data_IF_517204098006
#
_entry.id   IF_517204098006
#
_cell.length_a   1.000
_cell.length_b   1.000
_cell.length_c   1.000
_cell.angle_alpha   90.00
_cell.angle_beta   90.00
_cell.angle_gamma   90.00
#
_symmetry.space_group_name_H-M   'P 1'
#
loop_
_entity.id
_entity.type
_entity.pdbx_description
1 polymer ?
#
# COMPACT_ATOMS: atom_id res chain seq x y z
N UNK A 1 -35.76 -31.86 18.55
CA UNK A 1 -34.91 -31.96 17.67
C UNK A 1 -34.19 -30.82 17.30
N UNK A 2 -32.56 -30.42 18.19
CA UNK A 2 -32.29 -29.45 17.45
C UNK A 2 -31.04 -29.81 16.20
N UNK A 3 -30.59 -29.07 15.25
CA UNK A 3 -29.93 -29.60 14.50
C UNK A 3 -28.56 -28.61 15.10
N UNK A 4 -28.13 -28.55 15.39
CA UNK A 4 -26.42 -27.69 15.67
C UNK A 4 -25.96 -28.00 13.93
N UNK A 5 -25.77 -26.90 13.25
CA UNK A 5 -24.76 -26.96 12.76
C UNK A 5 -23.26 -26.58 12.65
N UNK A 6 -22.47 -27.62 13.01
CA UNK A 6 -20.88 -27.73 13.09
C UNK A 6 -20.39 -26.87 12.06
N UNK A 7 -20.36 -25.57 11.63
CA UNK A 7 -19.44 -24.79 10.61
C UNK A 7 -17.98 -25.58 10.80
N UNK A 8 -17.50 -26.51 10.44
CA UNK A 8 -16.26 -26.70 10.41
C UNK A 8 -15.39 -25.42 9.51
N UNK A 9 -14.65 -24.65 10.21
CA UNK A 9 -13.59 -23.99 9.40
C UNK A 9 -12.88 -24.97 8.82
N UNK A 10 -12.77 -25.49 7.38
CA UNK A 10 -11.79 -26.04 6.59
C UNK A 10 -10.95 -24.82 6.63
N UNK A 11 -9.64 -24.73 7.21
CA UNK A 11 -8.79 -24.60 7.09
C UNK A 11 -7.89 -24.83 5.64
N UNK A 12 -8.23 -24.79 4.48
CA UNK A 12 -7.24 -24.97 3.54
C UNK A 12 -6.24 -25.11 3.83
N UNK A 13 -4.99 -25.73 3.99
CA UNK A 13 -3.74 -25.67 3.99
C UNK A 13 -3.28 -24.87 2.84
N UNK A 14 -3.01 -23.59 3.15
CA UNK A 14 -2.32 -23.03 1.92
C UNK A 14 -0.79 -23.68 1.63
N UNK A 15 -0.50 -23.93 0.32
CA UNK A 15 0.81 -24.53 -0.48
C UNK A 15 1.95 -23.43 0.00
N UNK A 16 3.04 -23.64 0.56
CA UNK A 16 4.10 -22.78 0.25
C UNK A 16 5.16 -23.01 -0.66
N UNK A 17 5.97 -22.57 -1.47
CA UNK A 17 7.15 -22.64 -2.13
C UNK A 17 8.13 -21.29 -1.62
N UNK A 18 9.07 -22.42 -1.44
CA UNK A 18 10.26 -21.78 -1.10
C UNK A 18 10.91 -20.87 -2.38
N UNK A 19 10.95 -21.39 -3.48
CA UNK A 19 11.50 -21.06 -4.78
C UNK A 19 10.09 -20.91 -5.77
N UNK A 20 10.31 -20.37 -6.35
CA UNK A 20 9.87 -19.66 -7.84
C UNK A 20 9.54 -21.23 -8.65
N UNK A 21 8.41 -21.91 -9.29
CA UNK A 21 8.87 -22.67 -10.60
C UNK A 21 8.88 -22.00 -11.65
N UNK A 22 8.72 -20.87 -12.17
CA UNK A 22 9.22 -19.94 -13.42
C UNK A 22 10.36 -19.85 -12.85
N UNK A 23 11.07 -20.49 -13.86
CA UNK A 23 12.72 -19.78 -14.52
C UNK A 23 12.80 -17.89 -15.07
N UNK A 24 13.93 -17.40 -14.18
CA UNK A 24 13.79 -15.94 -14.48
C UNK A 24 15.17 -15.40 -14.02
N UNK A 25 15.45 -14.19 -14.78
CA UNK A 25 17.06 -13.57 -14.35
C UNK A 25 16.39 -11.80 -14.33
N UNK A 26 16.90 -11.42 -13.19
CA UNK A 26 16.55 -10.46 -12.72
C UNK A 26 17.87 -9.37 -13.08
N UNK A 27 17.40 -8.45 -13.82
CA UNK A 27 17.79 -7.32 -14.72
C UNK A 27 17.66 -6.12 -13.70
N UNK A 28 18.97 -5.26 -13.59
CA UNK A 28 19.30 -4.30 -12.73
C UNK A 28 18.84 -3.09 -13.73
N UNK A 29 17.76 -2.34 -13.62
CA UNK A 29 17.15 -1.06 -14.32
C UNK A 29 17.78 0.04 -13.88
N UNK A 30 17.93 0.52 -12.66
CA UNK A 30 18.24 1.62 -11.72
C UNK A 30 18.82 1.00 -10.83
N UNK A 31 20.34 1.86 -10.96
CA UNK A 31 21.19 1.86 -9.81
C UNK A 31 20.75 3.03 -9.03
N UNK A 32 20.19 2.72 -7.14
CA UNK A 32 20.32 4.11 -6.53
C UNK A 32 20.19 3.44 -4.77
N UNK A 33 20.69 4.16 -4.16
CA UNK A 33 21.35 3.84 -2.57
C UNK A 33 20.66 4.44 -1.84
N UNK A 34 19.71 5.40 -2.55
CA UNK A 34 18.47 5.53 -1.64
C UNK A 34 17.22 4.84 -0.98
N UNK A 35 16.39 4.94 -0.90
CA UNK A 35 15.27 4.61 -0.02
C UNK A 35 13.74 4.88 -1.16
N UNK A 36 14.04 4.32 -2.61
CA UNK A 36 12.53 4.21 -3.80
C UNK A 36 11.85 3.61 -2.82
N UNK A 37 10.72 4.78 -2.74
CA UNK A 37 9.47 4.74 -1.59
C UNK A 37 8.74 4.18 -3.09
N UNK A 38 8.88 4.60 -4.17
CA UNK A 38 7.52 4.49 -4.88
C UNK A 38 8.03 4.83 -6.46
N UNK A 39 7.42 3.35 -7.28
CA UNK A 39 7.51 3.54 -8.89
C UNK A 39 6.24 3.68 -9.95
N UNK A 40 6.03 4.30 -10.75
CA UNK A 40 5.67 4.24 -11.80
C UNK A 40 5.77 4.78 -13.40
N UNK A 41 4.86 3.96 -14.25
CA UNK A 41 5.58 4.13 -15.59
C UNK A 41 5.02 5.42 -16.19
N UNK A 42 5.79 6.06 -16.87
CA UNK A 42 5.11 7.15 -17.95
C UNK A 42 4.74 6.68 -19.33
N UNK A 43 5.60 5.41 -19.75
CA UNK A 43 5.07 4.64 -20.64
C UNK A 43 6.34 3.51 -20.90
N UNK A 44 6.44 2.63 -21.83
CA UNK A 44 7.21 1.45 -21.67
C UNK A 44 8.85 1.50 -21.24
N UNK A 45 9.56 2.55 -21.16
CA UNK A 45 10.47 2.91 -21.28
C UNK A 45 10.93 4.00 -20.41
N UNK A 46 10.03 5.10 -19.97
CA UNK A 46 10.03 5.89 -18.72
C UNK A 46 9.79 5.86 -17.21
N UNK A 47 10.67 5.91 -16.50
CA UNK A 47 10.09 5.67 -15.09
C UNK A 47 10.08 6.98 -14.28
N UNK A 48 9.28 6.88 -13.75
CA UNK A 48 9.15 8.13 -12.32
C UNK A 48 9.06 7.53 -10.92
N UNK A 49 10.39 8.25 -10.21
CA UNK A 49 10.09 7.30 -8.68
C UNK A 49 10.67 8.44 -7.60
N UNK A 50 9.85 8.02 -6.76
CA UNK A 50 10.34 8.84 -5.46
C UNK A 50 11.21 8.21 -4.81
N UNK A 51 12.38 8.97 -4.07
CA UNK A 51 13.44 9.00 -2.97
C UNK A 51 12.53 9.61 -1.50
N UNK A 52 12.15 8.42 -0.78
CA UNK A 52 11.83 8.75 0.68
C UNK A 52 12.61 10.60 1.35
N UNK A 53 13.32 10.51 0.99
CA UNK A 53 14.29 11.58 1.37
C UNK A 53 14.23 13.12 1.23
N UNK A 54 13.03 12.86 -0.55
CA UNK A 54 12.30 13.99 -0.61
C UNK A 54 12.59 14.34 -2.10
N UNK A 55 13.59 13.51 -2.72
CA UNK A 55 13.80 13.57 -4.25
C UNK A 55 12.67 13.18 -5.26
N UNK A 56 12.41 13.75 -6.31
CA UNK A 56 11.87 12.31 -7.25
C UNK A 56 12.67 12.20 -8.32
N UNK A 57 12.56 11.31 -9.31
CA UNK A 57 13.77 11.30 -10.07
C UNK A 57 12.87 10.93 -11.59
N UNK A 58 13.19 10.80 -12.53
CA UNK A 58 12.96 10.28 -13.99
C UNK A 58 14.31 9.50 -14.37
N UNK A 59 13.67 8.07 -15.26
CA UNK A 59 15.20 7.16 -16.17
C UNK A 59 14.20 7.05 -17.18
N UNK A 60 15.23 6.83 -18.41
CA UNK A 60 14.55 6.91 -19.77
C UNK A 60 15.36 5.62 -20.50
N UNK A 61 15.31 4.95 -19.67
CA UNK A 61 16.73 3.71 -20.16
C UNK A 61 17.82 3.83 -20.02
N UNK A 62 18.24 5.03 -20.01
CA UNK A 62 19.84 5.30 -19.52
C UNK A 62 20.19 6.41 -18.93
N UNK A 63 19.52 7.19 -18.71
CA UNK A 63 19.52 8.93 -18.12
C UNK A 63 18.76 8.82 -16.61
N UNK A 64 19.20 8.49 -15.67
CA UNK A 64 18.84 9.31 -14.02
C UNK A 64 18.57 10.65 -13.87
N UNK A 65 17.68 11.50 -13.78
CA UNK A 65 17.38 12.90 -13.97
C UNK A 65 16.91 13.11 -12.78
N UNK A 66 17.21 14.03 -11.38
CA UNK A 66 16.54 14.42 -10.34
C UNK A 66 15.26 15.41 -11.43
N UNK A 67 14.12 15.87 -10.52
CA UNK A 67 13.03 16.45 -11.56
C UNK A 67 12.72 17.72 -10.26
N UNK A 68 12.84 18.64 -10.67
CA UNK A 68 12.15 19.97 -9.50
C UNK A 68 10.69 19.90 -9.24
N UNK A 69 10.48 20.68 -7.81
CA UNK A 69 8.83 21.02 -7.62
C UNK A 69 8.04 20.03 -6.54
N UNK A 70 9.05 19.02 -6.12
CA UNK A 70 9.27 18.41 -5.05
C UNK A 70 8.28 18.98 -3.87
N UNK A 71 7.12 18.50 -2.91
CA UNK A 71 7.15 19.16 -1.71
C UNK A 71 7.86 19.08 -0.44
N UNK A 72 8.16 20.49 -0.25
CA UNK A 72 8.65 19.83 1.40
C UNK A 72 8.21 19.26 2.44
N UNK A 73 9.10 18.22 2.52
CA UNK A 73 8.94 16.68 3.57
C UNK A 73 9.38 17.39 4.65
N UNK A 74 8.41 16.38 5.64
CA UNK A 74 8.57 16.43 7.03
C UNK A 74 9.53 14.90 7.16
N UNK A 75 10.71 14.91 7.61
CA UNK A 75 11.61 13.73 7.29
C UNK A 75 11.71 13.05 8.91
N UNK A 76 11.07 12.34 9.15
CA UNK A 76 10.75 11.72 10.50
C UNK A 76 10.77 10.04 10.38
N UNK A 77 11.90 9.40 10.58
CA UNK A 77 12.15 8.10 10.59
C UNK A 77 11.38 7.19 9.43
N UNK A 78 9.91 7.06 9.34
CA UNK A 78 8.91 6.11 8.31
C UNK A 78 8.65 7.27 7.26
N UNK A 79 8.77 8.65 7.92
CA UNK A 79 7.96 9.42 7.18
C UNK A 79 9.02 10.32 6.10
N UNK A 80 8.49 10.75 5.15
CA UNK A 80 9.32 11.11 4.41
C UNK A 80 8.43 11.89 2.61
N UNK A 81 9.13 11.61 1.81
CA UNK A 81 8.42 11.51 0.46
C UNK A 81 7.88 10.11 -0.37
N UNK A 82 7.10 9.75 -0.38
CA UNK A 82 6.18 8.38 -0.25
C UNK A 82 6.01 7.82 -1.42
N UNK A 83 4.45 7.68 -1.48
CA UNK A 83 3.42 7.45 -3.31
C UNK A 83 3.65 8.35 -3.87
N UNK A 84 3.75 8.33 -5.20
CA UNK A 84 3.65 8.43 -6.67
C UNK A 84 2.61 7.60 -7.18
N UNK A 85 1.53 8.48 -7.83
CA UNK A 85 0.32 7.89 -8.50
C UNK A 85 0.55 8.73 -9.72
N UNK A 86 0.17 7.55 -10.79
CA UNK A 86 -0.43 8.45 -12.15
C UNK A 86 -1.79 8.60 -12.60
N UNK A 87 -2.62 10.04 -12.73
CA UNK A 87 -3.92 10.12 -12.96
C UNK A 87 -4.59 8.80 -14.15
N UNK A 88 -5.37 8.03 -14.19
CA UNK A 88 -6.12 7.06 -14.66
C UNK A 88 -5.68 7.74 -16.20
N UNK A 89 -6.22 9.01 -16.48
CA UNK A 89 -5.98 9.69 -17.46
C UNK A 89 -4.16 10.53 -17.84
N UNK A 90 -3.52 9.66 -17.25
CA UNK A 90 -2.51 10.67 -17.37
C UNK A 90 -1.73 11.25 -18.57
N UNK A 91 -2.02 10.62 -20.08
CA UNK A 91 -1.29 10.77 -20.61
C UNK A 91 -2.02 11.81 -21.71
N UNK A 92 -3.33 12.23 -21.01
CA UNK A 92 -4.09 13.31 -21.63
C UNK A 92 -3.83 14.35 -20.78
N UNK A 93 -3.82 14.36 -19.56
CA UNK A 93 -3.87 15.64 -18.86
C UNK A 93 -2.20 15.63 -17.90
N UNK A 94 -1.66 14.61 -17.77
CA UNK A 94 0.27 15.09 -17.32
C UNK A 94 -0.41 15.28 -15.62
N UNK A 95 -1.74 14.51 -14.78
CA UNK A 95 -1.60 14.46 -13.49
C UNK A 95 -1.38 13.27 -12.74
N UNK A 96 -0.59 13.93 -11.72
CA UNK A 96 0.11 13.05 -11.01
C UNK A 96 -0.46 13.60 -8.90
N UNK A 97 -0.17 12.34 -8.27
CA UNK A 97 -0.36 12.37 -7.40
C UNK A 97 1.01 11.79 -6.15
N UNK A 98 0.69 12.67 -5.55
CA UNK A 98 2.00 12.35 -4.45
C UNK A 98 1.64 11.89 -3.19
N UNK A 99 2.07 10.98 -2.18
CA UNK A 99 1.74 11.21 -0.89
C UNK A 99 3.00 12.05 -0.25
N UNK A 100 2.91 12.38 1.12
CA UNK A 100 4.75 12.79 1.69
C UNK A 100 4.00 13.14 3.55
N UNK A 101 4.93 12.69 4.16
CA UNK A 101 4.92 13.44 5.63
C UNK A 101 4.65 14.54 5.62
N UNK A 102 4.09 15.15 5.73
CA UNK A 102 4.00 17.40 6.01
C UNK A 102 4.17 17.68 7.71
N UNK A 103 4.59 18.68 7.88
CA UNK A 103 4.89 18.70 9.18
C UNK A 103 3.36 19.93 8.95
N UNK A 104 3.02 19.65 10.26
CA UNK A 104 1.54 20.46 10.61
C UNK A 104 1.66 21.18 11.64
N UNK A 105 2.61 21.17 12.73
CA UNK A 105 2.68 22.18 13.86
C UNK A 105 4.06 21.82 14.49
N UNK A 106 4.00 22.38 15.83
CA UNK A 106 5.22 21.87 16.56
C UNK A 106 5.05 20.47 17.42
N UNK A 107 3.81 20.05 17.26
CA UNK A 107 3.93 18.57 17.91
C UNK A 107 4.02 17.50 16.39
N UNK A 108 4.17 17.92 15.43
CA UNK A 108 5.05 16.60 13.97
C UNK A 108 3.87 17.27 12.98
N UNK A 109 4.34 16.19 12.00
CA UNK A 109 3.48 16.20 10.96
C UNK A 109 2.08 14.44 11.00
N UNK A 110 1.75 14.31 9.65
CA UNK A 110 0.90 13.62 9.31
C UNK A 110 1.13 13.58 7.66
N UNK A 111 0.48 12.42 6.96
CA UNK A 111 0.13 12.25 5.81
C UNK A 111 -0.29 13.07 4.61
N UNK A 112 0.23 13.54 4.06
CA UNK A 112 -0.73 14.31 2.99
C UNK A 112 -0.91 14.08 1.53
N UNK A 113 -2.04 14.24 0.82
CA UNK A 113 -2.14 13.70 -0.52
C UNK A 113 -2.08 15.14 -1.16
N UNK A 114 -0.91 15.46 -1.80
CA UNK A 114 -1.05 16.24 -3.20
C UNK A 114 -1.22 16.14 -4.48
N UNK A 115 -1.67 16.63 -5.22
CA UNK A 115 -2.14 16.79 -7.11
C UNK A 115 -0.78 17.59 -7.39
N UNK A 116 -0.21 16.67 -8.61
CA UNK A 116 0.53 18.22 -9.53
C UNK A 116 0.41 17.31 -10.49
N UNK A 117 0.79 18.33 -12.13
CA UNK A 117 1.00 18.51 -12.98
C UNK A 117 2.23 18.26 -13.41
N UNK A 118 2.78 17.15 -14.62
CA UNK A 118 4.26 16.79 -14.76
C UNK A 118 4.55 17.50 -16.14
N UNK A 119 5.45 18.27 -16.38
CA UNK A 119 5.63 18.95 -17.39
C UNK A 119 6.73 18.25 -18.54
N UNK A 120 7.59 16.89 -18.26
CA UNK A 120 8.84 16.10 -18.15
C UNK A 120 10.06 16.48 -17.39
N UNK A 121 10.04 17.62 -16.96
CA UNK A 121 11.29 17.91 -16.34
C UNK A 121 10.98 18.26 -14.54
N UNK A 122 9.44 18.97 -15.02
CA UNK A 122 9.44 19.26 -12.88
C UNK A 122 7.60 18.76 -12.89
N UNK A 123 7.42 19.19 -11.17
CA UNK A 123 5.97 19.09 -11.53
C UNK A 123 5.88 20.59 -10.91
N UNK A 124 4.64 20.89 -11.49
CA UNK A 124 3.84 22.15 -11.58
C UNK A 124 2.48 22.16 -10.84
N UNK A 125 1.97 23.39 -10.63
CA UNK A 125 0.78 23.34 -10.29
C UNK A 125 0.51 22.51 -8.50
N UNK A 126 1.49 22.14 -8.02
CA UNK A 126 1.62 21.27 -7.04
C UNK A 126 0.72 21.83 -6.12
N UNK A 127 -0.99 20.94 -5.12
CA UNK A 127 -1.82 21.14 -4.12
C UNK A 127 -1.47 20.47 -3.33
N UNK A 128 -1.66 20.47 -2.29
CA UNK A 128 -2.48 19.55 -1.44
C UNK A 128 -3.73 19.58 -1.37
N UNK A 129 -4.50 18.29 -1.67
CA UNK A 129 -5.92 17.94 -1.89
C UNK A 129 -6.47 17.14 -0.94
N UNK A 130 -5.39 16.83 0.60
CA UNK A 130 -6.19 16.23 1.29
C UNK A 130 -4.84 16.38 2.30
N UNK A 131 -5.08 17.04 3.90
CA UNK A 131 -4.28 17.27 4.91
C UNK A 131 -4.91 16.75 5.86
N UNK A 132 -3.94 15.67 6.57
CA UNK A 132 -5.02 15.06 8.23
C UNK A 132 -4.95 16.17 9.04
N UNK A 133 -6.01 16.18 9.62
CA UNK A 133 -5.89 16.72 10.68
C UNK A 133 -5.37 16.94 12.46
N UNK A 134 -4.75 15.71 12.66
CA UNK A 134 -3.99 15.63 13.80
C UNK A 134 -2.42 15.30 13.32
N UNK A 135 -1.25 16.27 14.08
CA UNK A 135 -0.23 16.02 13.57
C UNK A 135 0.16 14.81 14.89
N UNK A 136 1.63 14.23 14.77
CA UNK A 136 2.21 13.53 15.46
C UNK A 136 3.80 13.23 15.10
N UNK A 137 4.21 13.53 15.90
CA UNK A 137 5.93 13.40 16.77
C UNK A 137 6.20 12.07 16.21
N UNK A 138 5.28 11.05 16.50
CA UNK A 138 6.08 9.65 16.00
C UNK A 138 6.31 9.25 14.84
N UNK A 139 6.95 8.98 14.37
CA UNK A 139 7.89 8.78 13.17
C UNK A 139 7.04 7.33 12.82
N UNK A 140 5.98 6.89 12.94
CA UNK A 140 5.56 5.39 12.57
C UNK A 140 4.83 5.66 12.04
N UNK A 141 3.67 4.31 11.00
CA UNK A 141 2.73 4.31 10.37
C UNK A 141 2.19 5.39 9.87
N UNK A 142 2.82 6.04 8.75
CA UNK A 142 2.16 6.73 7.98
C UNK A 142 1.18 6.16 6.63
N UNK A 143 1.43 5.17 6.81
CA UNK A 143 0.43 4.81 5.31
C UNK A 143 0.74 5.05 3.94
N UNK A 144 0.15 5.84 3.23
CA UNK A 144 0.31 6.41 2.36
C UNK A 144 0.27 6.08 0.91
N UNK A 145 -0.04 5.07 0.44
CA UNK A 145 -0.19 4.45 -0.63
C UNK A 145 -1.67 4.89 -1.28
N UNK A 146 -1.14 5.06 -2.53
CA UNK A 146 -3.16 5.32 -3.50
C UNK A 146 -3.18 4.49 -4.36
N UNK A 147 -4.36 4.29 -4.73
CA UNK A 147 -4.79 3.53 -5.85
C UNK A 147 -6.50 4.20 -6.11
N UNK A 148 -6.42 3.92 -7.23
CA UNK A 148 -7.82 4.66 -7.57
C UNK A 148 -8.77 3.43 -8.40
N UNK A 149 -10.46 3.64 -8.06
CA UNK A 149 -10.96 2.89 -8.71
C UNK A 149 -11.40 3.27 -10.23
N UNK A 150 -12.42 2.31 -10.65
CA UNK A 150 -12.92 2.75 -12.05
C UNK A 150 -13.42 3.75 -12.42
N UNK A 151 -14.18 4.19 -11.12
CA UNK A 151 -14.97 5.26 -11.38
C UNK A 151 -13.99 6.99 -11.33
N UNK A 152 -12.84 6.90 -11.05
CA UNK A 152 -11.63 7.78 -11.26
C UNK A 152 -11.22 8.27 -9.02
N UNK A 153 -12.23 7.42 -8.30
CA UNK A 153 -12.37 8.48 -6.77
C UNK A 153 -10.78 7.65 -6.37
N UNK A 154 -9.80 8.59 -5.70
CA UNK A 154 -8.80 8.06 -4.87
C UNK A 154 -9.17 8.12 -3.60
N UNK A 155 -8.40 6.33 -3.00
CA UNK A 155 -8.07 5.86 -2.13
C UNK A 155 -6.82 5.76 -1.75
N UNK A 156 -6.72 5.96 -0.40
CA UNK A 156 -5.38 5.88 0.64
C UNK A 156 -5.41 5.57 2.06
N UNK A 157 -3.96 4.97 2.35
CA UNK A 157 -4.42 4.68 4.02
C UNK A 157 -3.58 5.74 4.75
N UNK A 158 -3.94 5.88 6.03
CA UNK A 158 -3.23 6.14 7.26
C UNK A 158 -3.08 5.38 8.33
N UNK A 159 -2.23 4.99 8.87
CA UNK A 159 -1.56 4.37 10.27
C UNK A 159 -1.85 5.07 11.21
N UNK A 160 -2.06 4.16 12.13
CA UNK A 160 -2.55 4.48 13.46
C UNK A 160 -1.47 5.59 13.97
N UNK A 161 -0.30 5.85 12.92
CA UNK A 161 0.63 7.12 13.50
C UNK A 161 1.37 6.73 15.26
N UNK A 162 1.23 5.12 15.46
CA UNK A 162 2.09 5.26 16.70
C UNK A 162 1.09 5.05 18.22
N UNK A 163 -0.45 5.69 18.13
CA UNK A 163 -1.09 5.95 18.63
C UNK A 163 -2.17 4.83 18.77
N UNK A 164 -1.95 3.43 18.87
CA UNK A 164 -2.71 2.73 18.76
C UNK A 164 -4.20 2.30 19.45
N UNK A 165 -3.74 2.48 20.90
CA UNK A 165 -5.05 2.59 21.45
C UNK A 165 -6.08 3.74 21.59
N UNK A 166 -6.18 4.63 20.75
CA UNK A 166 -6.39 6.10 20.75
C UNK A 166 -7.20 5.91 18.75
N UNK A 167 -6.41 6.59 18.04
CA UNK A 167 -6.76 6.78 16.75
C UNK A 167 -6.81 5.46 16.10
N UNK A 168 -7.19 4.39 16.48
CA UNK A 168 -7.79 3.37 14.88
C UNK A 168 -9.65 3.37 15.06
N UNK A 169 -10.27 3.34 16.30
CA UNK A 169 -11.24 3.09 16.92
C UNK A 169 -12.24 4.24 17.22
N UNK A 170 -10.67 5.52 17.05
CA UNK A 170 -11.64 6.92 16.84
C UNK A 170 -12.31 7.41 15.80
N UNK A 171 -13.43 7.24 15.15
CA UNK A 171 -13.90 8.46 14.22
C UNK A 171 -13.90 9.42 14.08
N UNK A 172 -13.13 9.94 15.12
CA UNK A 172 -13.34 12.05 15.20
C UNK A 172 -11.60 12.54 14.62
N UNK A 173 -10.99 10.85 14.59
CA UNK A 173 -9.61 10.81 13.90
C UNK A 173 -8.85 10.53 12.64
N UNK A 174 -7.83 10.56 12.50
CA UNK A 174 -7.63 10.50 10.83
C UNK A 174 -6.59 9.32 11.33
N UNK A 175 -5.99 8.92 12.50
CA UNK A 175 -5.37 7.62 11.93
C UNK A 175 -5.99 6.71 12.04
N UNK A 176 -5.29 5.44 11.66
CA UNK A 176 -5.57 3.89 11.60
C UNK A 176 -7.16 4.47 10.61
N UNK A 177 -6.86 5.04 9.31
CA UNK A 177 -8.32 4.48 8.03
C UNK A 177 -7.72 5.02 6.82
N UNK A 178 -8.56 4.45 6.21
CA UNK A 178 -8.56 4.43 4.53
C UNK A 178 -9.68 5.34 4.52
N UNK A 179 -9.45 6.18 3.54
CA UNK A 179 -9.87 7.58 2.94
C UNK A 179 -10.44 7.37 1.80
N UNK A 180 -11.22 7.79 0.91
CA UNK A 180 -11.82 7.93 -0.26
C UNK A 180 -12.44 9.20 -0.77
N UNK A 181 -11.83 9.91 -1.57
CA UNK A 181 -11.77 11.35 -1.94
C UNK A 181 -12.09 11.69 -3.87
N UNK A 182 -12.50 12.63 -4.60
CA UNK A 182 -12.72 12.48 -6.28
C UNK A 182 -10.51 13.08 -5.74
N UNK A 183 -10.72 12.86 -7.23
CA UNK A 183 -9.37 13.24 -8.13
C UNK A 183 -8.99 14.93 -7.62
N UNK A 184 -10.28 15.68 -7.62
CA UNK A 184 -9.91 17.05 -7.25
C UNK A 184 -9.67 17.38 -5.33
N UNK A 185 -9.71 16.28 -4.72
CA UNK A 185 -9.92 16.56 -3.32
C UNK A 185 -10.96 16.51 -2.49
N UNK A 186 -12.23 16.89 -3.54
CA UNK A 186 -13.24 17.13 -3.02
C UNK A 186 -14.39 15.86 -2.74
N UNK A 187 -14.93 15.61 -1.89
CA UNK A 187 -15.90 14.46 -1.09
C UNK A 187 -16.71 13.67 -1.82
N UNK A 188 -16.40 12.53 -2.27
CA UNK A 188 -17.79 11.59 -2.63
C UNK A 188 -19.22 12.10 -2.16
N UNK A 189 -20.05 12.16 -2.69
CA UNK A 189 -21.41 12.67 -2.37
C UNK A 189 -22.10 11.23 -1.58
N UNK A 190 -21.39 9.93 -1.72
CA UNK A 190 -21.71 8.78 -1.45
C UNK A 190 -20.69 8.47 -0.45
N UNK A 191 -19.79 9.00 0.32
CA UNK A 191 -18.92 8.98 1.35
C UNK A 191 -19.81 8.51 2.18
N UNK A 192 -19.49 7.50 3.10
CA UNK A 192 -20.54 7.33 4.42
C UNK A 192 -20.20 7.88 5.81
N UNK A 193 -19.55 8.61 5.39
CA UNK A 193 -19.48 9.64 6.64
C UNK A 193 -20.08 10.96 6.52
N UNK A 194 -20.71 11.40 5.07
CA UNK A 194 -20.67 12.67 4.33
C UNK A 194 -21.66 13.51 5.40
N UNK A 195 -22.29 13.16 6.19
CA UNK A 195 -23.58 13.90 6.93
C UNK A 195 -23.01 13.36 8.64
N UNK A 196 -21.62 13.11 8.75
CA UNK A 196 -21.50 12.99 10.22
C UNK A 196 -20.82 13.90 10.64
N UNK A 197 -21.51 14.88 11.70
CA UNK A 197 -20.59 16.22 12.22
C UNK A 197 -20.02 15.37 12.70
N UNK A 198 -18.49 16.37 12.60
CA UNK A 198 -17.14 16.02 13.21
C UNK A 198 -15.94 14.97 12.72
N UNK A 199 -16.78 14.20 12.31
CA UNK A 199 -16.08 13.02 11.45
C UNK A 199 -15.75 13.50 10.32
N UNK A 200 -14.54 13.11 9.95
CA UNK A 200 -13.59 13.51 8.73
C UNK A 200 -14.38 12.73 7.51
N UNK A 201 -15.19 13.67 6.21
CA UNK A 201 -16.14 13.03 5.49
C UNK A 201 -15.06 11.82 4.32
N UNK A 202 -14.12 12.36 4.30
CA UNK A 202 -13.21 11.24 3.74
C UNK A 202 -12.84 9.67 4.14
N UNK A 203 -12.76 9.77 5.23
CA UNK A 203 -13.20 8.72 6.03
C UNK A 203 -14.58 7.12 5.08
N UNK A 204 -13.69 6.40 4.64
CA UNK A 204 -14.24 5.07 4.20
C UNK A 204 -14.42 4.01 5.01
N UNK A 205 -12.98 3.70 5.91
CA UNK A 205 -12.72 2.36 6.68
C UNK A 205 -12.42 2.81 8.02
N UNK A 206 -12.30 1.90 8.57
CA UNK A 206 -11.06 2.45 10.08
C UNK A 206 -10.61 0.95 10.94
N UNK A 207 -10.04 1.31 11.97
CA UNK A 207 -9.64 0.05 12.71
C UNK A 207 -8.31 -0.63 11.73
N UNK A 208 -7.62 0.03 11.37
CA UNK A 208 -6.54 -0.22 10.57
C UNK A 208 -5.31 0.26 11.50
N UNK A 209 -4.22 -0.64 11.41
CA UNK A 209 -2.76 -0.46 11.85
C UNK A 209 -1.61 0.44 11.11
N UNK A 210 -1.26 0.09 9.50
CA UNK A 210 -0.47 0.35 8.73
C UNK A 210 -0.68 0.05 7.59
N UNK A 211 -1.57 0.47 6.44
CA UNK A 211 -1.63 -0.39 5.30
C UNK A 211 -0.53 0.45 4.27
N UNK A 212 -0.12 -0.36 3.83
CA UNK A 212 1.37 -0.21 2.96
C UNK A 212 1.55 -0.72 1.75
N UNK A 213 0.28 -1.63 1.35
CA UNK A 213 0.07 -1.50 -0.21
C UNK A 213 -1.49 -1.19 -0.24
N UNK A 214 -2.10 -1.25 -1.76
CA UNK A 214 -3.32 -0.49 -2.05
C UNK A 214 -3.74 -1.04 -3.27
N UNK A 215 -4.32 -1.25 -3.67
CA UNK A 215 -4.56 -1.43 -5.14
C UNK A 215 -6.10 -1.72 -5.61
N UNK A 216 -6.40 -1.17 -6.80
CA UNK A 216 -8.03 -1.84 -6.93
C UNK A 216 -7.86 -3.20 -7.87
N UNK A 217 -8.79 -3.88 -7.66
CA UNK A 217 -9.26 -5.84 -8.00
C UNK A 217 -9.78 -5.68 -9.03
N UNK A 218 -9.83 -5.41 -10.03
CA UNK A 218 -10.32 -5.49 -11.48
C UNK A 218 -11.18 -6.44 -12.14
N UNK A 219 -11.13 -7.38 -11.17
CA UNK A 219 -11.70 -8.31 -11.27
C UNK A 219 -12.87 -8.54 -10.41
N UNK A 220 -12.90 -7.98 -9.17
CA UNK A 220 -13.59 -7.91 -8.35
C UNK A 220 -14.27 -6.55 -7.77
N UNK A 221 -13.84 -5.68 -8.49
CA UNK A 221 -14.31 -3.80 -8.11
C UNK A 221 -14.49 -3.73 -7.10
N UNK A 222 -13.24 -3.98 -6.13
CA UNK A 222 -13.07 -3.74 -4.82
C UNK A 222 -11.37 -3.19 -4.63
N UNK A 223 -11.35 -2.37 -3.54
CA UNK A 223 -9.94 -1.63 -3.35
C UNK A 223 -9.73 -3.05 -2.55
N UNK A 224 -8.47 -3.16 -2.80
CA UNK A 224 -7.82 -4.40 -1.44
C UNK A 224 -6.33 -3.36 -0.99
N UNK A 225 -6.24 -3.96 0.40
CA UNK A 225 -4.60 -3.53 1.08
C UNK A 225 -4.29 -4.53 1.88
N UNK A 226 -3.34 -4.43 1.52
CA UNK A 226 -2.21 -5.17 2.93
C UNK A 226 -1.98 -4.51 4.11
N UNK A 227 -1.70 -4.54 4.66
CA UNK A 227 -0.91 -4.01 6.02
C UNK A 227 -0.30 -4.63 7.22
N UNK A 228 0.41 -3.82 8.06
CA UNK A 228 1.50 -4.36 8.95
C UNK A 228 1.00 -4.77 9.65
N UNK A 229 1.00 -5.87 10.49
CA UNK A 229 0.50 -6.12 12.28
C UNK A 229 1.95 -5.82 12.66
N UNK A 230 1.70 -6.21 14.06
CA UNK A 230 2.92 -5.97 15.28
C UNK A 230 4.00 -7.29 14.94
N UNK A 231 4.34 -7.96 15.62
CA UNK A 231 4.85 -9.12 15.35
C UNK A 231 4.24 -10.36 15.26
N UNK A 232 4.31 -10.29 14.06
CA UNK A 232 3.06 -11.65 13.04
C UNK A 232 2.10 -10.59 13.34
N UNK A 233 0.96 -11.43 12.37
CA UNK A 233 -0.26 -10.78 12.00
C UNK A 233 -0.16 -9.29 11.31
N UNK A 234 0.38 -9.22 10.24
CA UNK A 234 0.10 -8.99 8.83
C UNK A 234 -0.63 -8.92 8.38
N UNK A 235 -1.77 -8.24 7.53
CA UNK A 235 -2.83 -8.65 6.79
C UNK A 235 -2.91 -8.50 5.59
N UNK A 236 -3.98 -9.27 4.17
CA UNK A 236 -4.52 -8.60 3.20
C UNK A 236 -5.78 -8.41 3.30
N UNK A 237 -6.47 -7.42 3.67
CA UNK A 237 -8.24 -6.81 3.93
C UNK A 237 -8.55 -6.24 2.46
N UNK A 238 -10.02 -6.62 2.07
CA UNK A 238 -10.83 -5.91 1.15
C UNK A 238 -11.65 -4.88 1.50
N UNK A 239 -11.27 -3.67 0.82
CA UNK A 239 -11.60 -2.45 2.02
C UNK A 239 -13.43 -2.36 1.53
N UNK A 240 -14.23 -1.88 2.31
CA UNK A 240 -15.58 -1.85 2.26
C UNK A 240 -15.84 -0.25 3.43
N UNK A 241 -17.03 0.22 2.74
CA UNK A 241 -17.38 1.41 3.60
C UNK A 241 -18.07 0.72 4.81
N UNK A 242 -17.62 1.63 6.20
CA UNK A 242 -18.16 1.63 7.12
C UNK A 242 -17.73 0.43 8.37
N UNK A 243 -16.46 -0.69 7.55
CA UNK A 243 -16.34 -1.36 7.85
C UNK A 243 -14.91 -0.93 8.92
N UNK A 244 -15.23 -1.97 10.27
CA UNK A 244 -14.07 -2.01 11.00
C UNK A 244 -13.45 -3.34 10.78
N UNK A 245 -11.62 -3.06 10.48
CA UNK A 245 -10.60 -3.56 10.31
C UNK A 245 -9.93 -4.66 11.88
N UNK A 246 -10.66 -3.83 12.82
CA UNK A 246 -10.08 -4.31 14.50
C UNK A 246 -9.26 -4.33 15.31
N UNK A 247 -8.41 -3.03 14.53
CA UNK A 247 -7.00 -2.51 14.81
C UNK A 247 -7.49 -1.77 16.30
N UNK A 248 -6.82 -1.92 17.27
CA UNK A 248 -6.01 -2.90 17.61
C UNK A 248 -6.89 -4.03 19.12
N UNK A 249 -8.20 -3.97 18.75
CA UNK A 249 -9.31 -4.95 19.71
C UNK A 249 -9.08 -6.44 19.29
N UNK A 250 -9.07 -6.69 17.96
CA UNK A 250 -8.33 -7.93 17.09
C UNK A 250 -6.86 -8.04 16.44
N UNK A 251 -6.27 -9.08 16.88
CA UNK A 251 -5.24 -9.08 15.70
C UNK A 251 -4.43 -10.49 16.08
N UNK A 252 -4.07 -11.01 14.91
CA UNK A 252 -3.12 -12.27 14.71
C UNK A 252 -1.61 -12.08 15.35
N UNK A 253 -1.11 -10.71 16.15
CA UNK A 253 0.42 -10.48 16.04
C UNK A 253 0.11 -10.35 17.65
N UNK A 254 1.34 -10.18 17.84
CA UNK A 254 1.40 -9.64 19.52
C UNK A 254 2.23 -8.62 19.49
N UNK A 255 3.09 -8.08 20.53
CA UNK A 255 3.87 -6.81 21.07
C UNK A 255 5.15 -7.60 20.94
N UNK A 256 5.91 -6.92 20.30
CA UNK A 256 7.70 -6.80 20.03
C UNK A 256 8.39 -7.61 21.44
N UNK A 257 7.50 -6.92 22.46
CA UNK A 257 8.66 -7.76 23.39
C UNK A 257 7.91 -9.12 23.84
N UNK A 258 6.95 -9.57 22.96
CA UNK A 258 6.73 -10.78 22.90
C UNK A 258 5.27 -11.26 24.16
N UNK A 259 4.72 -9.64 24.63
CA UNK A 259 3.73 -9.76 25.80
C UNK A 259 2.53 -9.71 24.27
N UNK A 260 1.42 -10.40 25.28
CA UNK A 260 -0.30 -10.53 24.24
C UNK A 260 -1.02 -9.03 24.51
N UNK A 261 -1.39 -8.38 23.93
CA UNK A 261 -2.20 -7.18 24.06
C UNK A 261 -4.07 -7.18 23.84
N UNK A 262 -4.02 -8.76 23.07
CA UNK A 262 -5.38 -8.99 22.99
C UNK A 262 -5.50 -10.22 22.72
N UNK A 263 -6.42 -11.14 23.17
CA UNK A 263 -6.53 -12.28 22.77
C UNK A 263 -7.81 -12.83 21.81
N UNK A 264 -7.64 -11.86 21.40
CA UNK A 264 -9.15 -11.91 20.61
C UNK A 264 -8.73 -11.79 18.88
N UNK A 265 -8.71 -12.82 18.27
CA UNK A 265 -8.55 -12.65 17.09
C UNK A 265 -9.87 -12.42 15.99
N UNK A 266 -11.01 -12.55 16.37
CA UNK A 266 -12.54 -12.02 16.05
C UNK A 266 -13.29 -11.76 16.64
N UNK A 267 -14.08 -10.52 16.40
CA UNK A 267 -14.98 -10.02 16.99
C UNK A 267 -16.30 -9.25 16.27
N UNK A 268 -17.51 -9.41 17.11
CA UNK A 268 -18.68 -9.09 16.21
C UNK A 268 -18.51 -7.97 15.70
N UNK A 269 -19.23 -7.56 14.16
CA UNK A 269 -18.77 -6.38 14.04
C UNK A 269 -17.70 -5.59 13.54
N UNK A 270 -16.16 -6.54 13.51
CA UNK A 270 -15.08 -6.19 12.78
C UNK A 270 -14.69 -7.29 11.88
N UNK A 271 -14.04 -6.48 10.83
CA UNK A 271 -14.00 -7.17 9.57
C UNK A 271 -12.56 -8.75 9.99
N UNK A 272 -12.73 -9.34 9.21
CA UNK A 272 -11.61 -10.59 9.20
C UNK A 272 -10.48 -10.67 8.07
N UNK A 273 -9.37 -10.52 7.82
CA UNK A 273 -8.54 -10.52 6.50
C UNK A 273 -8.59 -11.79 5.73
N UNK A 274 -8.76 -11.06 4.53
CA UNK A 274 -8.53 -12.45 3.66
C UNK A 274 -7.55 -13.09 3.93
N UNK A 275 -6.06 -13.01 4.40
CA UNK A 275 -5.06 -13.74 4.74
C UNK A 275 -4.49 -13.18 5.38
N UNK A 276 -3.62 -13.87 6.41
CA UNK A 276 -2.63 -13.17 7.86
C UNK A 276 -1.59 -13.83 7.30
N UNK A 277 -0.37 -13.11 8.12
CA UNK A 277 0.62 -13.87 7.98
C UNK A 277 1.27 -13.98 9.60
N UNK A 278 1.88 -14.99 10.14
CA UNK A 278 2.93 -15.65 11.42
C UNK A 278 3.80 -16.43 11.06
N UNK A 279 5.16 -15.74 10.88
CA UNK A 279 5.27 -14.30 11.78
C UNK A 279 5.13 -13.30 10.26
N UNK A 280 5.11 -12.14 11.23
CA UNK A 280 5.20 -10.91 10.04
C UNK A 280 6.43 -10.83 8.96
N UNK A 281 5.96 -10.57 7.76
CA UNK A 281 7.24 -10.44 6.68
C UNK A 281 6.88 -8.56 6.23
N UNK A 282 6.08 -8.19 7.36
CA UNK A 282 6.62 -6.78 6.86
C UNK A 282 5.96 -6.10 5.35
N UNK A 283 4.71 -6.33 5.20
CA UNK A 283 4.46 -6.49 3.86
C UNK A 283 4.31 -4.50 3.41
N UNK A 284 4.89 -4.18 2.27
CA UNK A 284 5.57 -3.11 1.47
C UNK A 284 4.63 -2.16 0.59
N UNK A 285 3.93 -3.30 -0.55
CA UNK A 285 3.26 -2.95 -1.79
C UNK A 285 2.51 -4.20 -2.11
N UNK A 286 1.52 -3.89 -2.75
CA UNK A 286 0.41 -4.75 -3.16
C UNK A 286 0.30 -4.42 -4.50
N UNK A 287 0.03 -5.43 -5.74
CA UNK A 287 0.12 -5.19 -6.74
C UNK A 287 -0.46 -6.57 -7.57
N UNK A 288 -1.64 -6.17 -8.36
CA UNK A 288 -2.33 -7.09 -8.89
C UNK A 288 -1.79 -7.34 -10.38
N UNK A 289 -0.72 -8.88 -10.83
CA UNK A 289 -0.18 -9.08 -11.82
C UNK A 289 -1.37 -9.61 -13.04
N UNK A 290 -1.85 -8.08 -13.80
CA UNK A 290 -2.77 -8.47 -15.02
C UNK A 290 -1.31 -8.56 -16.33
N UNK A 291 -1.10 -10.09 -16.53
CA UNK A 291 -0.08 -9.78 -17.66
C UNK A 291 0.20 -10.98 -17.76
N UNK A 292 0.60 -11.30 -18.72
CA UNK A 292 0.92 -12.64 -19.54
C UNK A 292 2.38 -13.34 -19.85
N UNK A 293 3.19 -12.09 -19.65
CA UNK A 293 4.47 -12.52 -20.27
C UNK A 293 4.97 -13.52 -19.16
N UNK A 294 4.54 -13.75 -17.74
CA UNK A 294 4.91 -14.89 -16.76
C UNK A 294 3.91 -16.04 -16.83
N UNK A 295 4.34 -17.03 -17.65
CA UNK A 295 3.38 -18.29 -18.00
C UNK A 295 2.98 -18.60 -16.88
N UNK A 296 1.23 -18.65 -16.68
CA UNK A 296 0.51 -18.76 -15.08
C UNK A 296 0.17 -18.42 -13.99
N UNK A 297 0.94 -17.23 -14.24
CA UNK A 297 1.35 -16.31 -13.61
C UNK A 297 0.06 -15.15 -13.50
N UNK A 298 -0.75 -14.74 -14.43
CA UNK A 298 -2.02 -14.34 -14.77
C UNK A 298 -2.76 -13.67 -13.53
N UNK A 299 -3.39 -13.11 -12.68
CA UNK A 299 -4.21 -13.09 -11.60
C UNK A 299 -3.62 -12.63 -10.71
N UNK A 300 -2.50 -13.49 -10.69
CA UNK A 300 -1.46 -13.41 -9.06
C UNK A 300 -1.64 -11.98 -8.25
N UNK A 301 -1.43 -12.05 -6.97
CA UNK A 301 -0.82 -11.17 -5.76
C UNK A 301 0.22 -10.54 -5.78
N UNK A 302 0.74 -9.78 -6.06
CA UNK A 302 2.16 -9.33 -5.78
C UNK A 302 2.54 -8.58 -4.12
N UNK A 303 3.30 -9.27 -3.17
CA UNK A 303 3.15 -8.32 -2.54
C UNK A 303 4.96 -8.48 -1.95
N UNK A 304 5.88 -6.98 -1.68
CA UNK A 304 7.10 -6.78 -1.14
C UNK A 304 7.10 -7.66 0.28
N UNK A 305 8.30 -7.90 0.53
CA UNK A 305 8.95 -8.18 1.98
C UNK A 305 10.02 -7.21 2.20
N UNK A 306 9.78 -6.84 3.05
CA UNK A 306 10.87 -5.59 3.88
C UNK A 306 11.34 -6.62 4.95
N UNK A 307 10.86 -7.39 5.64
CA UNK A 307 11.52 -8.40 6.98
C UNK A 307 12.41 -9.41 6.01
N UNK A 308 12.11 -10.16 5.41
CA UNK A 308 12.67 -11.33 4.41
C UNK A 308 13.28 -10.73 2.99
N UNK A 309 13.61 -9.67 2.92
CA UNK A 309 14.23 -9.39 1.13
C UNK A 309 13.31 -10.35 0.11
N UNK A 310 12.34 -10.49 0.04
CA UNK A 310 11.85 -11.29 -1.23
C UNK A 310 10.71 -10.59 -2.10
N UNK A 311 10.18 -10.65 -2.55
CA UNK A 311 8.17 -10.52 -3.81
C UNK A 311 7.89 -12.16 -3.05
N UNK A 312 6.67 -11.92 -2.91
CA UNK A 312 5.25 -13.11 -2.47
C UNK A 312 4.53 -12.89 -3.57
N UNK A 313 4.51 -14.05 -4.44
CA UNK A 313 3.30 -14.20 -5.17
C UNK A 313 2.55 -14.81 -4.36
N UNK A 314 1.15 -14.53 -4.58
CA UNK A 314 0.04 -15.33 -4.12
C UNK A 314 -0.74 -15.63 -5.07
N UNK A 315 -1.66 -16.60 -5.30
CA UNK A 315 -2.58 -16.81 -5.78
C UNK A 315 -4.29 -17.32 -5.11
N UNK A 316 -5.14 -16.64 -5.69
CA UNK A 316 -6.15 -17.06 -4.70
C UNK A 316 -7.36 -18.00 -5.33
N UNK A 317 -8.00 -19.38 -4.91
CA UNK A 317 -8.82 -19.92 -5.55
C UNK A 317 -10.60 -19.26 -5.94
N UNK A 318 -11.12 -19.81 -6.63
CA UNK A 318 -12.70 -19.47 -7.19
C UNK A 318 -13.27 -18.87 -5.85
N UNK A 319 -13.19 -18.94 -4.74
CA UNK A 319 -14.03 -18.54 -3.28
C UNK A 319 -13.08 -17.04 -3.32
N UNK A 320 -12.20 -16.28 -3.59
CA UNK A 320 -11.21 -15.30 -3.54
C UNK A 320 -10.37 -15.74 -1.92
N UNK A 321 -10.07 -16.74 -1.63
CA UNK A 321 -9.20 -17.23 -0.94
C UNK A 321 -7.53 -17.74 -1.40
N UNK A 322 -6.66 -16.98 -0.55
CA UNK A 322 -5.80 -18.00 -0.82
C UNK A 322 -5.36 -18.96 -0.94
N UNK A 323 -4.87 -19.45 -1.73
CA UNK A 323 -4.56 -21.17 -1.79
C UNK A 323 -3.24 -21.43 -2.20
N UNK A 324 -2.47 -20.60 -2.75
CA UNK A 324 -0.93 -20.80 -3.07
C UNK A 324 -0.17 -19.48 -3.09
N UNK A 325 1.23 -19.76 -2.56
CA UNK A 325 2.24 -18.89 -2.23
C UNK A 325 3.61 -19.28 -2.48
N UNK A 326 4.04 -18.45 -3.42
CA UNK A 326 5.74 -18.84 -3.32
C UNK A 326 6.48 -17.20 -3.46
N UNK A 327 7.70 -17.92 -2.91
CA UNK A 327 9.09 -16.66 -2.73
C UNK A 327 9.78 -16.37 -3.84
N UNK A 328 9.79 -15.31 -4.90
CA UNK A 328 10.73 -14.75 -5.90
C UNK A 328 11.68 -13.89 -5.77
N UNK A 329 12.57 -14.12 -6.07
CA UNK A 329 14.14 -12.72 -6.06
C UNK A 329 14.36 -13.47 -4.21
N UNK A 330 14.32 -14.27 -3.86
CA UNK A 330 14.78 -14.75 -2.35
C UNK A 330 16.31 -13.82 -1.88
N UNK A 331 16.50 -13.23 -1.15
CA UNK A 331 17.74 -12.60 -0.41
C UNK A 331 17.95 -11.38 -1.43
N UNK A 332 17.11 -10.94 -2.23
CA UNK A 332 17.37 -9.69 -3.31
C UNK A 332 17.32 -7.89 -2.46
N UNK A 333 17.04 -8.40 -0.70
CA UNK A 333 16.99 -7.03 -0.34
C UNK A 333 15.26 -6.46 0.01
N UNK A 334 15.55 -5.43 1.04
CA UNK A 334 14.25 -4.98 1.48
C UNK A 334 13.50 -4.44 0.04
N UNK A 335 12.02 -5.24 -0.49
CA UNK A 335 11.60 -4.73 -1.60
C UNK A 335 10.23 -3.94 -0.70
N UNK A 336 10.90 -2.10 -1.54
CA UNK A 336 9.78 -1.37 -0.99
C UNK A 336 8.31 -0.85 -1.78
N UNK A 337 8.82 -1.31 -3.18
CA UNK A 337 7.52 -1.41 -4.52
C UNK A 337 7.81 -2.44 -5.58
N UNK A 338 6.60 -2.87 -5.76
CA UNK A 338 6.29 -3.57 -6.60
C UNK A 338 5.34 -3.14 -8.12
N UNK A 339 5.84 -2.35 -9.34
CA UNK A 339 4.84 -2.19 -10.23
C UNK A 339 4.64 -2.95 -11.55
N UNK A 340 4.09 -3.33 -12.16
CA UNK A 340 4.11 -3.92 -13.16
C UNK A 340 4.14 -2.83 -14.61
N UNK A 341 4.97 -3.04 -15.83
CA UNK A 341 5.31 -1.87 -16.88
C UNK A 341 4.02 -2.20 -17.92
N UNK A 342 3.99 -0.97 -18.55
CA UNK A 342 2.96 -1.37 -19.11
C UNK A 342 2.95 -2.67 -20.32
N UNK A 343 4.09 -2.87 -20.84
CA UNK A 343 5.04 -4.05 -21.06
C UNK A 343 4.67 -5.56 -20.98
N UNK A 344 3.98 -5.62 -19.60
CA UNK A 344 3.75 -6.55 -18.37
C UNK A 344 4.94 -7.33 -17.51
N UNK A 345 5.94 -6.45 -17.87
CA UNK A 345 7.10 -7.02 -16.77
C UNK A 345 6.81 -6.16 -15.34
N UNK A 346 7.31 -7.45 -14.42
CA UNK A 346 7.18 -7.12 -12.94
C UNK A 346 8.90 -6.23 -12.50
N UNK A 347 8.09 -4.73 -11.98
CA UNK A 347 9.81 -4.30 -11.80
C UNK A 347 9.59 -3.97 -10.06
N UNK A 348 11.01 -4.40 -8.97
CA UNK A 348 10.86 -4.12 -7.80
C UNK A 348 11.72 -2.94 -7.33
N UNK A 349 11.55 -1.98 -6.64
CA UNK A 349 12.10 -1.60 -6.24
C UNK A 349 12.88 -1.69 -4.82
N UNK A 350 14.27 -2.05 -4.59
CA UNK A 350 14.49 -2.51 -3.51
C UNK A 350 15.68 -1.54 -2.76
N UNK A 351 15.28 -1.31 -1.16
CA UNK A 351 15.98 -0.18 -1.06
C UNK A 351 17.69 -0.63 -0.81
N UNK A 352 18.18 0.73 -0.67
CA UNK A 352 19.55 1.28 -1.05
C UNK A 352 20.49 0.48 -2.05
N UNK A 353 19.66 -0.01 -3.28
CA UNK A 353 19.90 -1.42 -4.38
C UNK A 353 19.79 -0.20 -5.45
N UNK A 354 18.13 0.02 -5.63
CA UNK A 354 17.72 0.19 -6.87
C UNK A 354 16.70 -0.69 -7.58
N UNK A 355 16.45 -0.43 -8.97
CA UNK A 355 14.88 -1.04 -9.61
C UNK A 355 15.53 -2.01 -10.32
N UNK A 356 15.03 -3.32 -10.22
CA UNK A 356 14.85 -4.55 -10.90
C UNK A 356 13.70 -4.91 -11.48
N UNK A 357 14.14 -5.29 -12.89
CA UNK A 357 12.81 -6.03 -13.31
C UNK A 357 13.52 -7.28 -13.85
N UNK A 358 12.19 -8.56 -13.71
CA UNK A 358 11.99 -9.66 -13.24
C UNK A 358 11.91 -10.22 -15.22
N UNK A 359 12.99 -11.04 -15.59
CA UNK A 359 12.60 -11.27 -16.88
C UNK A 359 12.44 -12.60 -16.83
N UNK A 360 11.37 -13.26 -17.77
CA UNK A 360 11.12 -14.97 -17.71
C UNK A 360 11.92 -15.70 -18.75
N UNK A 361 12.48 -16.56 -18.21
CA UNK A 361 13.69 -17.37 -19.41
C UNK A 361 12.80 -18.54 -20.19
#
# INVERSE_FOLDING_TARGET
MSFCFLLGSCNSKVDITESSQLSYELEKVVDHDGIIWSIEFLDNENIIFTDKEGQIYTYNGSEKNEIEGAPEIYLNRQGGLMDIQLHPDFQDNNTLYITYAKKLDENGGNTTVARAKFNGNSLVDLEDIFVSKQSSEKGYHWGSRIAFDKAGHLYFGIGDRGSRDINPQDLYRDGGKVFRINDDGSIPSDNPYVDKIGINPAIYSYGHRNPQGIFYHPGTDEIWTNEHGPRGGDEINIIKPLKNYGWPVISYGINYDSTIFTDLTAKTGMEQPLYYWVPSIAPSCFEYLDSDVYDGWNGSLLVGSLNYGYLERLTTNIFGKVNYREKIAPEIGRVRDVKVSPDGYIHLAVEKDGIYRIVPL
#
